data_IF_341836701569
#
_entry.id   IF_341836701569
#
_cell.length_a   1.000
_cell.length_b   1.000
_cell.length_c   1.000
_cell.angle_alpha   90.00
_cell.angle_beta   90.00
_cell.angle_gamma   90.00
#
_symmetry.space_group_name_H-M   'P 1'
#
loop_
_entity.id
_entity.type
_entity.pdbx_description
1 polymer ?
#
# COMPACT_ATOMS: atom_id res chain seq x y z
N UNK A 1 -14.17 11.59 8.88
CA UNK A 1 -14.88 10.99 9.74
C UNK A 1 -13.11 10.83 10.84
N UNK A 2 -12.61 9.86 10.26
CA UNK A 2 -11.27 9.50 10.86
C UNK A 2 -10.91 11.16 11.43
N UNK A 3 -10.17 11.70 10.74
CA UNK A 3 -9.85 13.14 11.30
C UNK A 3 -10.12 14.01 12.68
N UNK A 4 -11.98 14.02 11.91
CA UNK A 4 -12.49 14.61 13.33
C UNK A 4 -12.85 13.62 14.50
N UNK A 5 -11.98 12.00 14.50
CA UNK A 5 -12.19 11.77 15.54
C UNK A 5 -10.49 11.54 16.24
N UNK A 6 -9.41 12.45 15.50
CA UNK A 6 -7.95 12.69 15.85
C UNK A 6 -7.31 10.65 16.15
N UNK A 7 -7.61 10.71 14.67
CA UNK A 7 -6.95 9.06 15.39
C UNK A 7 -5.68 9.30 14.83
N UNK A 8 -4.53 8.43 15.41
CA UNK A 8 -3.69 8.76 15.57
C UNK A 8 -2.90 7.24 15.19
N UNK A 9 -3.01 6.36 15.22
CA UNK A 9 -2.75 4.91 15.06
C UNK A 9 -4.45 4.47 13.69
N UNK A 10 -3.64 3.86 12.58
CA UNK A 10 -4.37 2.92 11.60
C UNK A 10 -4.07 1.92 10.94
N UNK A 11 -4.97 1.16 11.23
CA UNK A 11 -4.86 -0.01 10.05
C UNK A 11 -5.51 -0.01 8.53
N UNK A 12 -4.63 -0.66 7.48
CA UNK A 12 -5.17 -0.49 6.21
C UNK A 12 -5.54 -2.22 6.03
N UNK A 13 -6.70 -2.10 5.85
CA UNK A 13 -6.97 -3.60 5.20
C UNK A 13 -6.55 -3.91 3.84
N UNK A 14 -5.72 -4.65 3.02
CA UNK A 14 -5.52 -4.75 1.78
C UNK A 14 -5.22 -6.47 1.27
N UNK A 15 -5.36 -7.25 2.08
CA UNK A 15 -5.64 -8.64 2.47
C UNK A 15 -5.82 -9.60 0.75
N UNK A 16 -6.52 -8.84 0.27
CA UNK A 16 -7.26 -9.19 -1.22
C UNK A 16 -7.98 -8.27 -2.01
N UNK A 17 -6.89 -7.10 -2.12
CA UNK A 17 -6.85 -6.29 -2.86
C UNK A 17 -5.88 -5.92 -3.60
N UNK A 18 -6.23 -6.68 -5.08
CA UNK A 18 -5.14 -6.69 -6.09
C UNK A 18 -4.83 -5.84 -7.24
N UNK A 19 -5.07 -4.29 -6.19
CA UNK A 19 -4.83 -3.01 -6.41
C UNK A 19 -5.64 -2.45 -7.50
N UNK A 20 -5.33 -1.36 -8.49
CA UNK A 20 -6.36 -0.63 -9.50
C UNK A 20 -5.92 0.85 -9.81
N UNK A 21 -6.68 1.34 -9.83
CA UNK A 21 -6.27 2.75 -10.26
C UNK A 21 -5.03 3.55 -9.49
N UNK A 22 -3.89 4.04 -10.23
CA UNK A 22 -2.72 4.64 -9.39
C UNK A 22 -3.16 5.97 -8.62
N UNK A 23 -4.23 6.25 -9.70
CA UNK A 23 -4.69 8.10 -8.78
C UNK A 23 -5.40 7.52 -7.57
N UNK A 24 -5.64 6.52 -7.65
CA UNK A 24 -6.59 5.87 -6.64
C UNK A 24 -6.10 5.67 -5.05
N UNK A 25 -4.65 4.99 -5.16
CA UNK A 25 -3.17 5.07 -4.26
C UNK A 25 -2.74 6.36 -4.11
N UNK A 26 -2.57 7.01 -5.31
CA UNK A 26 -1.67 8.39 -4.72
C UNK A 26 -2.71 9.59 -3.40
N UNK A 27 -4.22 9.64 -4.12
CA UNK A 27 -4.92 9.70 -2.90
C UNK A 27 -5.09 9.22 -1.56
N UNK A 28 -4.90 8.26 -1.74
CA UNK A 28 -4.89 7.54 -0.80
C UNK A 28 -3.66 7.75 0.56
N UNK A 29 -2.47 7.25 -0.44
CA UNK A 29 -0.98 8.02 0.16
C UNK A 29 -0.78 9.40 0.23
N UNK A 30 -1.94 10.11 -0.35
CA UNK A 30 -1.74 11.59 0.42
C UNK A 30 -2.82 11.84 1.69
N UNK A 31 -3.86 11.35 1.84
CA UNK A 31 -4.72 11.19 2.84
C UNK A 31 -3.73 10.71 4.34
N UNK A 32 -2.62 9.56 4.51
CA UNK A 32 -2.26 8.86 5.11
C UNK A 32 -0.56 9.78 5.07
N UNK A 33 0.05 9.94 4.90
CA UNK A 33 0.90 10.81 4.80
C UNK A 33 1.32 11.76 6.28
N UNK A 34 2.30 11.84 6.74
CA UNK A 34 2.73 13.08 7.36
C UNK A 34 2.62 14.12 6.80
N UNK A 35 1.96 15.23 7.66
CA UNK A 35 1.59 16.60 6.72
C UNK A 35 2.97 17.22 6.55
N UNK A 36 3.88 16.95 6.70
CA UNK A 36 5.24 17.44 6.71
C UNK A 36 5.63 16.96 4.96
N UNK A 37 5.03 15.45 4.96
CA UNK A 37 5.56 15.19 3.29
C UNK A 37 4.41 15.77 2.44
N UNK A 38 3.27 16.55 2.64
CA UNK A 38 2.30 16.80 1.72
C UNK A 38 3.40 17.75 0.75
N UNK A 39 3.04 17.95 -0.59
CA UNK A 39 3.31 18.41 -1.70
C UNK A 39 5.12 18.24 -2.34
N UNK A 40 5.60 16.81 -1.60
CA UNK A 40 6.79 16.18 -2.01
C UNK A 40 6.37 15.35 -3.20
N UNK A 41 7.48 14.95 -3.69
CA UNK A 41 7.33 13.68 -4.68
C UNK A 41 6.91 12.20 -3.96
N UNK A 42 5.89 11.79 -4.27
CA UNK A 42 5.78 10.57 -3.64
C UNK A 42 6.26 9.45 -4.82
N UNK A 43 6.62 9.74 -6.44
CA UNK A 43 7.27 8.86 -6.79
C UNK A 43 7.25 8.92 -8.25
N UNK A 44 7.57 7.89 -9.12
CA UNK A 44 7.54 8.50 -10.51
C UNK A 44 7.08 7.07 -11.41
N UNK A 45 6.83 7.24 -12.73
CA UNK A 45 6.33 6.07 -13.49
C UNK A 45 7.29 5.79 -14.32
N UNK A 46 8.32 4.72 -14.54
CA UNK A 46 9.09 5.17 -15.80
C UNK A 46 8.50 4.03 -16.60
N UNK A 47 8.25 4.90 -18.05
CA UNK A 47 7.70 4.27 -19.39
C UNK A 47 8.96 3.70 -20.01
N UNK A 48 8.43 2.61 -20.58
CA UNK A 48 8.98 1.90 -21.71
C UNK A 48 9.52 3.64 -22.85
N UNK A 49 10.05 3.04 -23.62
CA UNK A 49 10.78 4.20 -24.83
C UNK A 49 9.91 4.24 -26.15
N UNK A 50 8.80 3.62 -26.14
CA UNK A 50 7.27 4.04 -26.80
C UNK A 50 6.62 4.97 -26.53
N UNK A 51 6.94 6.07 -25.25
CA UNK A 51 5.91 6.60 -24.35
C UNK A 51 7.05 7.94 -24.45
N UNK A 52 6.41 9.24 -24.56
CA UNK A 52 7.29 10.45 -24.42
C UNK A 52 6.33 11.29 -23.47
N UNK A 53 6.00 12.05 -22.63
CA UNK A 53 7.61 11.57 -21.12
C UNK A 53 8.01 10.25 -21.38
N UNK A 54 8.99 9.84 -21.03
CA UNK A 54 9.31 8.52 -20.87
C UNK A 54 8.93 8.46 -18.35
N UNK A 55 9.62 9.82 -18.05
CA UNK A 55 9.66 9.73 -16.76
C UNK A 55 8.02 10.50 -16.40
N UNK A 56 7.30 10.27 -15.13
CA UNK A 56 6.06 10.88 -14.94
C UNK A 56 5.94 10.64 -13.72
N UNK A 57 6.63 11.88 -12.62
CA UNK A 57 6.42 11.75 -11.74
C UNK A 57 4.96 12.14 -10.75
N UNK A 58 4.34 11.50 -9.64
CA UNK A 58 3.47 11.70 -8.82
C UNK A 58 3.47 12.28 -7.17
N UNK A 59 2.33 13.06 -6.72
CA UNK A 59 3.48 13.77 -5.39
C UNK A 59 1.98 13.45 -4.30
N UNK A 60 2.87 14.13 -3.40
CA UNK A 60 1.56 14.03 -2.06
C UNK A 60 0.60 15.07 -2.04
N UNK A 61 -0.12 15.47 -3.35
CA UNK A 61 -0.80 16.43 -3.67
C UNK A 61 -2.28 16.80 -2.75
N UNK A 62 -2.72 17.67 -1.68
CA UNK A 62 -3.53 17.83 -0.85
C UNK A 62 -4.38 18.17 -1.41
N UNK A 63 -4.45 19.06 -2.60
CA UNK A 63 -5.34 19.09 -3.60
C UNK A 63 -6.56 18.08 -4.23
N UNK A 64 -5.58 17.02 -4.43
CA UNK A 64 -6.66 15.83 -4.41
C UNK A 64 -7.54 15.01 -3.30
N UNK A 65 -7.47 15.62 -2.33
CA UNK A 65 -8.35 15.45 -0.69
C UNK A 65 -9.55 16.10 -0.92
N UNK A 66 -9.59 17.07 -2.22
CA UNK A 66 -11.00 17.54 -1.80
C UNK A 66 -11.05 18.43 -0.34
N UNK A 67 -12.73 18.18 0.00
CA UNK A 67 -13.47 18.53 0.85
C UNK A 67 -12.69 17.31 2.22
N UNK A 68 -12.08 16.63 2.09
CA UNK A 68 -11.69 15.72 3.26
C UNK A 68 -10.41 15.83 3.62
N UNK A 69 -9.82 14.70 4.86
CA UNK A 69 -8.53 15.48 5.43
C UNK A 69 -7.69 14.51 5.40
N UNK A 70 -6.19 14.86 5.55
CA UNK A 70 -4.79 14.41 5.92
C UNK A 70 -5.20 13.59 7.09
N UNK A 71 -4.81 12.57 7.51
CA UNK A 71 -4.62 12.25 9.09
C UNK A 71 -3.11 12.37 9.88
N UNK A 72 -2.22 12.50 8.84
CA UNK A 72 -1.29 12.81 9.81
C UNK A 72 -0.50 11.99 10.18
N UNK A 73 -0.51 10.75 9.70
CA UNK A 73 0.37 9.53 10.45
C UNK A 73 1.71 9.18 10.54
N UNK A 74 2.12 8.94 11.14
CA UNK A 74 3.75 8.36 11.34
C UNK A 74 3.73 7.03 11.06
N UNK A 75 2.86 6.14 11.60
CA UNK A 75 2.92 4.96 11.11
C UNK A 75 1.66 4.31 10.58
N UNK A 76 2.08 3.37 9.38
CA UNK A 76 0.63 2.90 8.64
C UNK A 76 0.89 1.23 9.16
N UNK A 77 -0.10 0.19 9.70
CA UNK A 77 -0.59 -1.14 10.00
C UNK A 77 -0.83 -1.19 8.39
N UNK A 78 -0.44 -2.24 7.46
CA UNK A 78 -1.40 -3.15 6.27
C UNK A 78 -1.20 -4.40 6.78
N UNK A 79 -2.67 -4.63 6.28
CA UNK A 79 -2.78 -5.98 6.53
C UNK A 79 -2.68 -6.47 5.31
N UNK A 80 -1.81 -7.16 4.62
CA UNK A 80 -1.22 -8.27 3.56
C UNK A 80 -2.04 -9.84 3.17
N UNK A 81 -1.96 -9.99 2.36
CA UNK A 81 -2.17 -11.83 1.49
C UNK A 81 -0.96 -11.57 0.33
N UNK A 82 -1.04 -12.78 -0.19
CA UNK A 82 -0.66 -13.39 -1.28
C UNK A 82 -1.36 -12.93 -2.78
N UNK A 83 -2.72 -12.38 -2.30
CA UNK A 83 -3.46 -11.23 -3.12
C UNK A 83 -3.57 -10.12 -3.72
N UNK A 84 -2.36 -9.31 -2.42
CA UNK A 84 -2.44 -7.72 -2.18
C UNK A 84 -1.21 -7.43 -3.69
N UNK A 85 -1.47 -6.74 -4.42
CA UNK A 85 -0.71 -6.35 -5.28
C UNK A 85 -1.09 -5.36 -6.21
N UNK A 86 0.22 -4.36 -6.46
CA UNK A 86 0.23 -3.57 -7.80
C UNK A 86 0.01 -1.74 -7.25
N UNK A 87 -1.10 -1.41 -7.06
CA UNK A 87 -1.61 -0.28 -6.79
C UNK A 87 -1.24 -0.24 -5.12
N UNK A 88 -2.00 -1.43 -4.06
CA UNK A 88 -1.64 -1.66 -3.18
C UNK A 88 -0.53 -1.97 -2.69
N UNK A 89 0.20 -2.21 -3.01
CA UNK A 89 1.84 -2.25 -3.27
C UNK A 89 2.63 -0.84 -3.52
N UNK A 90 2.55 -0.45 -4.31
CA UNK A 90 2.52 1.30 -4.24
C UNK A 90 2.14 1.93 -3.07
N UNK A 91 1.09 1.13 -2.36
CA UNK A 91 0.78 2.17 -1.58
C UNK A 91 1.82 1.91 -0.45
N UNK A 92 2.53 0.86 0.16
CA UNK A 92 3.35 0.24 1.24
C UNK A 92 5.20 0.97 0.46
N UNK A 93 5.05 0.77 -1.17
CA UNK A 93 6.50 0.96 -1.45
C UNK A 93 6.55 2.82 -1.27
N UNK A 94 5.73 3.79 -1.98
CA UNK A 94 5.68 5.21 -1.35
C UNK A 94 5.52 5.81 -0.59
N UNK A 95 5.03 4.93 0.56
CA UNK A 95 5.10 5.59 1.90
C UNK A 95 6.19 5.14 2.59
N UNK A 96 6.76 4.66 2.07
CA UNK A 96 7.72 3.84 3.51
C UNK A 96 9.01 5.29 3.65
N UNK A 97 9.46 5.39 1.87
CA UNK A 97 10.22 7.34 2.52
C UNK A 97 9.61 8.11 3.64
N UNK A 98 8.32 8.22 4.14
CA UNK A 98 8.07 9.24 4.59
C UNK A 98 7.94 8.47 6.22
N UNK A 99 7.39 7.91 6.60
CA UNK A 99 6.50 7.13 7.30
C UNK A 99 7.09 5.55 7.80
N UNK A 100 6.84 5.05 8.93
CA UNK A 100 6.67 3.64 9.33
C UNK A 100 5.55 2.88 8.55
N UNK A 101 5.93 1.64 7.94
CA UNK A 101 5.40 0.58 7.44
C UNK A 101 4.97 -0.07 8.02
N UNK A 102 4.11 -0.72 8.50
CA UNK A 102 4.40 -2.08 9.25
C UNK A 102 3.59 -2.96 8.65
N UNK A 103 3.90 -4.23 7.87
CA UNK A 103 3.53 -4.94 6.95
C UNK A 103 2.74 -6.25 8.06
N UNK A 104 1.59 -6.98 7.94
CA UNK A 104 1.21 -7.74 9.09
C UNK A 104 0.18 -9.16 7.84
N UNK A 105 0.46 -10.04 7.82
CA UNK A 105 -0.10 -11.11 6.80
C UNK A 105 0.63 -12.18 6.30
N UNK A 106 0.41 -11.98 4.96
CA UNK A 106 0.98 -12.92 3.88
C UNK A 106 2.33 -11.81 2.98
N UNK A 107 3.41 -12.87 2.49
CA UNK A 107 3.88 -12.04 1.02
C UNK A 107 2.78 -11.29 0.71
N UNK A 108 3.55 -10.02 -0.17
CA UNK A 108 2.51 -9.78 -1.58
C UNK A 108 3.17 -10.35 -2.73
N UNK A 109 1.96 -9.78 -3.57
CA UNK A 109 2.67 -10.40 -5.00
C UNK A 109 3.50 -9.57 -5.64
N UNK A 110 4.66 -8.73 -5.45
CA UNK A 110 5.40 -8.47 -6.20
C UNK A 110 5.35 -7.77 -7.50
N UNK A 111 4.02 -7.46 -7.79
CA UNK A 111 3.64 -6.48 -9.10
C UNK A 111 4.41 -5.08 -8.93
N UNK A 112 5.78 -4.68 -9.09
CA UNK A 112 5.93 -3.50 -9.36
C UNK A 112 5.86 -2.65 -10.79
N UNK A 113 5.02 -3.13 -11.39
CA UNK A 113 4.58 -2.30 -12.91
C UNK A 113 3.26 -2.51 -13.27
N UNK A 114 3.21 -1.40 -13.98
CA UNK A 114 2.03 -0.94 -14.70
C UNK A 114 1.11 -1.22 -16.08
N UNK A 115 -0.14 -1.27 -16.31
CA UNK A 115 -0.38 -1.73 -17.58
C UNK A 115 -1.56 -0.47 -17.77
N UNK A 116 -1.77 -0.80 -19.26
CA UNK A 116 -2.87 0.23 -20.14
C UNK A 116 -3.02 -0.29 -20.59
N UNK A 117 -4.42 -0.32 -21.07
CA UNK A 117 -5.29 -0.86 -21.40
C UNK A 117 -5.32 0.27 -23.47
N UNK A 118 -5.65 -0.82 -24.46
CA UNK A 118 -5.38 -0.55 -25.73
C UNK A 118 -6.17 -1.32 -26.17
N UNK A 119 -7.65 -0.60 -26.83
CA UNK A 119 -8.32 -1.56 -27.18
C UNK A 119 -9.27 -1.07 -28.69
N UNK A 120 -9.19 -2.07 -29.62
CA UNK A 120 -9.79 -1.98 -30.71
C UNK A 120 -11.07 -2.30 -31.06
N UNK A 121 -12.37 -1.29 -31.23
CA UNK A 121 -13.75 -1.48 -31.57
C UNK A 121 -13.76 -2.32 -32.64
N UNK A 122 -12.85 -2.00 -33.66
CA UNK A 122 -13.32 -3.10 -35.25
C UNK A 122 -12.51 -4.24 -35.14
N UNK A 123 -11.61 -4.83 -33.78
CA UNK A 123 -11.16 -6.10 -34.03
C UNK A 123 -11.97 -6.73 -32.76
N UNK A 124 -12.76 -5.86 -32.21
CA UNK A 124 -13.51 -6.44 -30.55
C UNK A 124 -12.12 -7.27 -29.74
N UNK A 125 -11.08 -6.14 -29.65
CA UNK A 125 -10.09 -6.79 -28.79
C UNK A 125 -9.42 -5.61 -27.59
N UNK A 126 -9.17 -6.05 -26.44
CA UNK A 126 -8.41 -5.14 -25.63
C UNK A 126 -7.00 -5.75 -25.17
N UNK A 127 -6.46 -5.19 -25.29
CA UNK A 127 -5.08 -5.75 -24.71
C UNK A 127 -4.69 -4.56 -23.46
N UNK A 128 -3.62 -5.37 -22.72
CA UNK A 128 -3.69 -5.05 -21.67
C UNK A 128 -2.10 -4.96 -21.28
N UNK A 129 -1.09 -4.89 -22.15
CA UNK A 129 0.45 -4.55 -22.42
C UNK A 129 0.89 -3.52 -20.51
N UNK A 130 1.95 -4.68 -20.11
CA UNK A 130 3.00 -3.57 -19.21
C UNK A 130 3.63 -2.54 -19.92
N UNK A 131 3.29 -1.36 -19.71
CA UNK A 131 4.07 -0.36 -19.98
C UNK A 131 4.73 0.74 -19.26
N UNK A 132 5.27 0.21 -17.74
CA UNK A 132 5.91 1.13 -16.85
C UNK A 132 6.23 0.58 -16.10
N UNK A 133 7.24 0.78 -15.31
CA UNK A 133 7.84 0.23 -13.91
C UNK A 133 7.38 1.55 -13.03
N UNK A 134 7.18 1.30 -11.73
CA UNK A 134 7.04 2.17 -10.79
C UNK A 134 7.50 1.98 -9.71
N UNK A 135 8.01 3.58 -9.29
CA UNK A 135 9.16 4.09 -8.32
C UNK A 135 8.88 4.72 -7.39
N UNK A 136 9.30 4.85 -5.73
CA UNK A 136 8.96 5.57 -5.02
C UNK A 136 9.81 6.74 -5.24
N UNK A 137 9.83 7.69 -4.44
CA UNK A 137 10.69 9.10 -4.01
C UNK A 137 12.01 8.66 -4.36
N UNK A 138 12.61 7.82 -4.05
CA UNK A 138 14.15 7.48 -3.59
C UNK A 138 14.84 6.35 -4.59
N UNK A 139 13.60 6.45 -5.62
CA UNK A 139 13.74 5.51 -6.44
C UNK A 139 14.29 3.88 -6.48
N UNK A 140 13.59 3.36 -5.45
CA UNK A 140 13.25 2.25 -5.25
C UNK A 140 11.81 1.21 -6.08
N UNK A 141 11.98 0.02 -6.50
CA UNK A 141 10.99 -0.64 -7.17
C UNK A 141 11.48 -2.01 -6.99
N UNK A 142 12.35 -2.37 -5.70
CA UNK A 142 12.74 -3.64 -5.77
C UNK A 142 12.33 -4.63 -4.87
N UNK A 143 10.85 -4.83 -5.14
CA UNK A 143 9.90 -5.38 -4.89
C UNK A 143 8.92 -6.91 -5.58
N UNK A 144 9.81 -6.99 -6.45
CA UNK A 144 9.61 -8.18 -7.29
C UNK A 144 9.15 -9.54 -6.93
N UNK A 145 9.64 -9.69 -5.49
CA UNK A 145 9.34 -11.08 -4.54
C UNK A 145 8.02 -10.56 -3.61
N UNK A 146 7.73 -9.34 -3.63
CA UNK A 146 6.80 -9.01 -2.98
C UNK A 146 7.33 -8.47 -1.37
N UNK A 147 6.26 -7.68 -1.04
CA UNK A 147 6.69 -7.02 0.39
C UNK A 147 6.19 -8.55 1.47
N UNK A 148 7.34 -8.49 2.47
CA UNK A 148 7.24 -9.51 3.22
C UNK A 148 6.98 -8.57 4.81
N UNK A 149 6.23 -9.13 6.21
CA UNK A 149 6.52 -8.85 7.52
C UNK A 149 7.99 -8.90 7.97
N UNK A 150 8.54 -7.59 8.54
CA UNK A 150 9.86 -7.79 9.08
C UNK A 150 9.86 -8.56 10.14
N UNK A 151 9.00 -8.79 10.54
CA UNK A 151 9.48 -9.73 12.41
C UNK A 151 8.36 -10.96 12.23
N UNK A 152 8.83 -11.76 12.55
CA UNK A 152 8.13 -13.26 12.29
C UNK A 152 6.91 -13.10 13.32
N UNK A 153 6.45 -12.86 14.23
CA UNK A 153 5.29 -12.66 14.44
C UNK A 153 4.25 -11.55 14.40
N UNK A 154 4.42 -10.86 13.28
CA UNK A 154 4.12 -10.37 12.53
C UNK A 154 3.12 -11.57 11.26
N UNK A 155 4.15 -12.21 10.85
CA UNK A 155 3.43 -13.32 9.36
C UNK A 155 2.25 -14.15 10.31
N UNK A 156 0.90 -13.74 9.67
CA UNK A 156 -0.24 -14.70 9.55
C UNK A 156 -0.31 -15.17 8.70
N UNK A 157 -0.98 -16.58 8.76
CA UNK A 157 -1.38 -17.38 7.67
C UNK A 157 -3.08 -17.24 8.25
N UNK A 158 -3.79 -16.93 7.67
CA UNK A 158 -5.83 -16.56 8.15
C UNK A 158 -6.19 -18.02 7.89
N UNK A 159 -5.04 -18.62 6.92
CA UNK A 159 -6.24 -19.69 6.07
C UNK A 159 -5.91 -21.22 7.03
N UNK A 160 -4.71 -20.97 8.23
CA UNK A 160 -3.98 -21.92 8.93
C UNK A 160 -5.04 -22.80 9.83
N UNK A 161 -5.65 -21.38 10.59
CA UNK A 161 -6.62 -21.45 11.11
C UNK A 161 -8.26 -21.22 11.32
N UNK A 162 -9.04 -21.79 10.39
CA UNK A 162 -10.54 -21.14 9.68
C UNK A 162 -11.28 -20.95 11.15
N UNK A 163 -10.82 -21.40 12.58
CA UNK A 163 -11.82 -20.68 13.34
C UNK A 163 -11.62 -19.88 13.94
N UNK A 164 -11.05 -18.78 13.34
CA UNK A 164 -10.46 -17.34 13.55
C UNK A 164 -11.02 -16.68 12.65
N UNK A 165 -12.03 -17.07 11.47
CA UNK A 165 -12.31 -16.44 10.62
C UNK A 165 -13.61 -15.51 11.73
N UNK A 166 -13.34 -14.37 11.70
CA UNK A 166 -14.29 -14.08 12.58
C UNK A 166 -14.97 -12.64 11.65
N UNK A 167 -16.23 -11.91 12.50
CA UNK A 167 -16.62 -10.62 11.58
C UNK A 167 -15.45 -9.28 11.44
N UNK A 168 -15.90 -8.85 10.11
CA UNK A 168 -14.76 -7.40 10.14
C UNK A 168 -15.34 -6.85 11.59
N UNK A 169 -13.61 -6.23 11.97
CA UNK A 169 -13.85 -5.71 13.19
C UNK A 169 -13.50 -6.46 14.76
N UNK A 170 -13.91 -7.07 14.39
CA UNK A 170 -13.67 -8.68 15.51
C UNK A 170 -11.96 -8.15 16.32
N UNK A 171 -11.99 -7.87 17.59
CA UNK A 171 -10.59 -7.92 18.01
C UNK A 171 -9.87 -9.31 18.24
N UNK A 172 -10.41 -10.57 17.90
CA UNK A 172 -9.73 -11.59 17.82
C UNK A 172 -9.65 -12.58 16.33
N UNK A 173 -9.95 -11.35 15.64
CA UNK A 173 -9.42 -12.13 14.30
C UNK A 173 -8.09 -12.08 13.90
N UNK A 174 -7.31 -13.06 13.42
CA UNK A 174 -5.98 -13.55 13.08
C UNK A 174 -4.92 -11.95 13.17
N UNK A 175 -5.16 -11.19 11.61
CA UNK A 175 -4.48 -10.46 11.20
C UNK A 175 -4.94 -8.80 12.23
N UNK A 176 -5.99 -8.89 12.79
CA UNK A 176 -6.23 -7.77 13.33
C UNK A 176 -5.91 -7.65 14.75
N UNK A 177 -6.03 -8.92 15.26
CA UNK A 177 -5.53 -9.31 16.50
C UNK A 177 -4.24 -9.14 16.87
N UNK A 178 -3.12 -9.41 15.40
CA UNK A 178 -1.48 -8.87 15.61
C UNK A 178 -1.50 -7.92 15.35
N UNK A 179 -2.41 -7.15 14.52
CA UNK A 179 -1.64 -5.59 14.61
C UNK A 179 -2.47 -4.47 15.51
N UNK A 180 -3.18 -4.97 16.06
CA UNK A 180 -3.57 -4.24 17.89
C UNK A 180 -2.44 -4.39 18.88
N UNK A 181 -2.12 -6.28 18.77
CA UNK A 181 -0.90 -6.33 19.33
C UNK A 181 0.51 -5.30 19.11
N UNK A 182 0.99 -5.39 17.75
CA UNK A 182 2.24 -4.43 17.55
C UNK A 182 1.53 -3.13 17.86
N UNK A 183 0.30 -2.31 17.62
CA UNK A 183 0.34 -0.91 18.14
C UNK A 183 0.37 -1.17 19.90
N UNK A 184 -0.25 -2.35 20.36
CA UNK A 184 0.02 -1.92 21.93
C UNK A 184 1.55 -2.19 22.85
N UNK A 185 2.11 -2.82 21.89
CA UNK A 185 3.48 -3.16 22.16
C UNK A 185 3.71 -4.88 22.85
N UNK A 186 2.57 -5.71 22.80
CA UNK A 186 2.08 -6.99 23.20
C UNK A 186 2.72 -8.11 22.08
N UNK A 187 3.11 -7.34 20.69
CA UNK A 187 3.67 -8.10 20.04
C UNK A 187 4.68 -7.48 19.40
N UNK A 188 5.96 -7.51 19.70
CA UNK A 188 7.41 -6.49 18.87
C UNK A 188 8.28 -7.49 18.83
N UNK A 189 8.88 -6.67 17.54
CA UNK A 189 10.27 -7.01 17.41
C UNK A 189 11.36 -7.19 18.63
N UNK A 190 12.25 -8.26 19.13
CA UNK A 190 13.47 -7.83 19.83
C UNK A 190 13.95 -6.66 19.92
N UNK A 191 14.38 -6.42 20.92
CA UNK A 191 15.20 -5.11 20.81
C UNK A 191 16.85 -5.11 20.19
N UNK A 192 16.89 -3.67 19.08
CA UNK A 192 18.26 -4.41 18.30
C UNK A 192 19.15 -3.81 19.30
N UNK A 193 20.31 -4.73 19.77
CA UNK A 193 21.42 -4.70 20.94
C UNK A 193 22.32 -3.87 19.84
#
# INVERSE_FOLDING_TARGET
>A
YFASQKVNEFILDLRYNNGGLLSCAELLCTMLAPSSALGQELGYLEFNNRFNPQIVPFTLNSGLIGNGANLNLNTLYVLTSSQTASASEMVINCLAPYMDVVIIGGTTVGKNVGSRNFSSPELMITMNPIVCKIYNSEGKSDYESGFQPAYSGYVVNEMSDMSRFLPFGDTNEALLSTALGAIDGSIQPPAQE
#
